data_IF_589905622472
#
_entry.id   IF_589905622472
#
_cell.length_a   1.000
_cell.length_b   1.000
_cell.length_c   1.000
_cell.angle_alpha   90.00
_cell.angle_beta   90.00
_cell.angle_gamma   90.00
#
_symmetry.space_group_name_H-M   'P 1'
#
loop_
_entity.id
_entity.type
_entity.pdbx_description
1 polymer ?
#
# COMPACT_ATOMS: atom_id res chain seq x y z
N UNK A 1 -3.20 16.76 -42.26
CA UNK A 1 -2.05 17.83 -42.28
C UNK A 1 -0.63 17.47 -42.10
N UNK A 2 -0.56 16.65 -43.40
CA UNK A 2 1.02 15.86 -43.68
C UNK A 2 1.99 16.40 -44.28
N UNK A 3 1.93 17.60 -44.72
CA UNK A 3 2.35 18.09 -45.97
C UNK A 3 3.44 19.28 -45.65
N UNK A 4 3.57 19.20 -44.05
CA UNK A 4 4.37 20.62 -43.51
C UNK A 4 5.47 19.93 -42.83
N UNK A 5 5.90 18.79 -42.80
CA UNK A 5 6.91 18.03 -41.81
C UNK A 5 8.47 18.17 -42.71
N UNK A 6 8.35 18.49 -43.92
CA UNK A 6 9.24 18.36 -44.91
C UNK A 6 10.48 19.65 -45.06
N UNK A 7 10.21 20.78 -43.77
CA UNK A 7 11.39 21.77 -43.89
C UNK A 7 12.22 22.40 -42.70
N UNK A 8 11.73 21.14 -41.43
CA UNK A 8 12.73 21.15 -40.68
C UNK A 8 13.86 20.06 -40.28
N UNK A 9 14.52 19.37 -41.53
CA UNK A 9 15.33 18.44 -41.18
C UNK A 9 16.44 18.33 -41.79
N UNK A 10 17.29 19.47 -42.01
CA UNK A 10 18.47 19.79 -42.95
C UNK A 10 19.57 20.05 -41.91
N UNK A 11 19.53 20.76 -40.85
CA UNK A 11 20.22 21.50 -39.76
C UNK A 11 20.51 20.55 -38.62
N UNK A 12 20.51 19.20 -38.73
CA UNK A 12 20.58 18.01 -37.12
C UNK A 12 21.23 17.13 -37.53
N UNK A 13 22.65 17.15 -37.74
CA UNK A 13 22.95 15.61 -37.56
C UNK A 13 22.76 14.88 -36.55
N UNK A 14 21.93 13.93 -36.65
CA UNK A 14 22.34 12.60 -35.73
C UNK A 14 23.55 12.43 -35.27
N UNK A 15 24.16 12.53 -34.55
CA UNK A 15 25.68 11.70 -34.39
C UNK A 15 25.12 10.77 -33.74
N UNK A 16 25.06 9.92 -34.61
CA UNK A 16 25.31 8.45 -33.62
C UNK A 16 26.82 8.11 -33.83
N UNK A 17 26.80 7.69 -32.57
CA UNK A 17 28.34 7.23 -32.03
C UNK A 17 28.34 5.89 -32.61
N UNK A 18 28.74 5.44 -34.05
CA UNK A 18 29.20 4.09 -34.64
C UNK A 18 30.01 4.70 -36.12
N UNK A 19 30.90 4.40 -35.28
CA UNK A 19 32.45 4.42 -36.32
C UNK A 19 32.18 3.75 -37.31
N UNK A 20 32.23 4.73 -38.24
CA UNK A 20 32.70 3.55 -39.82
C UNK A 20 34.07 4.39 -40.96
N UNK A 21 34.63 3.16 -40.69
CA UNK A 21 36.40 3.44 -41.23
C UNK A 21 37.34 2.32 -41.15
N UNK A 22 37.21 1.36 -42.35
CA UNK A 22 38.59 0.82 -42.61
C UNK A 22 39.34 -0.20 -41.77
N UNK A 23 39.29 -1.11 -42.05
CA UNK A 23 40.52 -2.45 -41.96
C UNK A 23 41.04 -2.36 -41.44
N UNK A 24 41.66 -3.27 -39.92
CA UNK A 24 42.59 -3.92 -39.44
C UNK A 24 42.39 -4.97 -38.49
N UNK A 25 42.55 -5.66 -38.34
CA UNK A 25 42.40 -7.18 -37.44
C UNK A 25 42.66 -6.66 -35.98
N UNK A 26 41.41 -6.31 -35.62
CA UNK A 26 40.78 -5.69 -34.28
C UNK A 26 40.56 -7.09 -33.49
N UNK A 27 41.24 -7.56 -32.53
CA UNK A 27 40.70 -8.34 -31.32
C UNK A 27 39.04 -8.46 -31.34
N UNK A 28 38.60 -9.71 -31.10
CA UNK A 28 36.86 -9.05 -30.73
C UNK A 28 36.45 -8.27 -29.76
N UNK A 29 35.83 -7.05 -29.80
CA UNK A 29 35.62 -5.64 -28.51
C UNK A 29 35.37 -6.84 -27.64
N UNK A 30 36.49 -7.09 -26.06
CA UNK A 30 35.94 -7.13 -25.40
C UNK A 30 34.25 -6.44 -24.49
N UNK A 31 33.78 -7.42 -24.49
CA UNK A 31 32.22 -6.98 -24.03
C UNK A 31 32.15 -5.99 -22.88
N UNK A 32 32.90 -4.59 -23.33
CA UNK A 32 33.23 -3.57 -22.38
C UNK A 32 31.52 -4.07 -21.37
N UNK A 33 31.47 -4.24 -20.07
CA UNK A 33 30.16 -4.94 -19.26
C UNK A 33 29.58 -3.21 -19.11
N UNK A 34 28.66 -3.35 -19.95
CA UNK A 34 27.73 -1.77 -20.36
C UNK A 34 27.48 -1.55 -19.22
N UNK A 35 27.80 -0.45 -17.95
CA UNK A 35 27.60 0.10 -16.44
C UNK A 35 26.35 0.22 -16.73
N UNK A 36 26.27 -0.20 -15.60
CA UNK A 36 24.81 -0.57 -15.18
C UNK A 36 24.30 0.77 -14.90
N UNK A 37 23.07 1.24 -15.24
CA UNK A 37 22.02 2.79 -15.26
C UNK A 37 21.81 2.41 -13.88
N UNK A 38 22.35 3.67 -13.02
CA UNK A 38 21.55 3.72 -11.73
C UNK A 38 20.13 4.11 -11.24
N UNK A 39 19.01 4.58 -12.20
CA UNK A 39 17.80 5.03 -12.58
C UNK A 39 17.47 4.25 -14.13
N UNK A 40 16.58 3.81 -14.01
CA UNK A 40 16.41 3.19 -15.36
C UNK A 40 14.63 4.66 -16.13
N UNK A 41 14.80 4.14 -17.09
CA UNK A 41 13.60 5.40 -18.04
C UNK A 41 12.19 5.17 -17.30
N UNK A 42 12.25 4.57 -16.64
CA UNK A 42 10.71 4.02 -16.19
C UNK A 42 10.83 5.11 -14.45
N UNK A 43 12.11 5.59 -14.53
CA UNK A 43 12.21 6.49 -13.07
C UNK A 43 12.80 5.33 -11.70
N UNK A 44 12.48 4.34 -11.98
CA UNK A 44 12.92 2.95 -11.15
C UNK A 44 14.63 3.30 -10.82
N UNK A 45 15.22 3.15 -9.48
CA UNK A 45 16.50 2.80 -8.67
C UNK A 45 17.06 1.64 -8.81
N UNK A 46 18.07 1.40 -9.51
CA UNK A 46 18.71 -0.04 -9.42
C UNK A 46 19.84 -0.11 -8.57
N UNK A 47 19.19 -0.12 -7.43
CA UNK A 47 19.76 0.14 -5.92
C UNK A 47 19.26 -1.06 -5.25
N UNK A 48 20.25 -2.28 -5.06
CA UNK A 48 19.66 -3.39 -4.20
C UNK A 48 20.66 -2.98 -2.85
N UNK A 49 19.38 -2.72 -1.78
CA UNK A 49 20.55 -2.17 -0.01
C UNK A 49 20.86 -3.31 0.20
N UNK A 50 22.27 -3.64 0.54
CA UNK A 50 22.78 -5.02 1.11
C UNK A 50 23.13 -4.99 2.32
N UNK A 51 22.68 -5.89 2.98
CA UNK A 51 23.23 -6.19 4.92
C UNK A 51 22.41 -5.51 5.32
N UNK A 52 21.17 -5.42 5.56
CA UNK A 52 20.48 -5.13 6.69
C UNK A 52 19.97 -5.33 7.81
N UNK A 53 21.16 -5.89 8.79
CA UNK A 53 21.14 -7.64 9.67
C UNK A 53 20.61 -7.05 11.19
N UNK A 54 19.84 -5.41 11.19
CA UNK A 54 18.99 -5.12 11.90
C UNK A 54 18.02 -4.41 12.02
N UNK A 55 17.55 -4.39 10.82
CA UNK A 55 16.21 -3.14 10.69
C UNK A 55 14.96 -3.81 10.64
N UNK A 56 14.37 -5.28 10.81
CA UNK A 56 12.77 -6.10 11.19
C UNK A 56 12.55 -5.51 12.34
N UNK A 57 12.99 -4.77 13.25
CA UNK A 57 13.04 -4.19 14.28
C UNK A 57 12.32 -2.67 14.54
N UNK A 58 13.18 -2.02 13.18
CA UNK A 58 12.54 -0.68 13.43
C UNK A 58 11.57 -0.51 12.16
N UNK A 59 11.32 -1.62 11.02
CA UNK A 59 9.93 -1.55 10.40
C UNK A 59 8.68 -2.21 11.43
N UNK A 60 9.15 -2.66 12.37
CA UNK A 60 8.17 -3.06 13.34
C UNK A 60 7.56 -1.86 13.90
N UNK A 61 9.12 -0.88 14.58
CA UNK A 61 8.87 0.08 15.15
C UNK A 61 7.88 1.27 13.92
N UNK A 62 8.05 1.24 13.02
CA UNK A 62 7.45 1.99 12.20
C UNK A 62 6.44 0.75 10.72
N UNK A 63 5.35 0.30 11.79
CA UNK A 63 4.31 -0.41 11.01
C UNK A 63 3.35 0.31 10.16
N UNK A 64 3.14 1.65 10.49
CA UNK A 64 1.90 2.74 9.82
C UNK A 64 2.10 2.31 8.61
N UNK A 65 3.56 3.13 8.51
CA UNK A 65 4.42 3.35 6.95
C UNK A 65 4.52 2.40 6.38
N UNK A 66 4.92 1.28 6.99
CA UNK A 66 5.19 -0.40 6.43
C UNK A 66 3.75 -0.37 5.92
N UNK A 67 2.92 -0.66 6.59
CA UNK A 67 1.20 -0.99 5.74
C UNK A 67 0.81 -0.07 4.54
N UNK A 68 1.10 1.68 5.05
CA UNK A 68 0.76 2.25 3.76
C UNK A 68 1.99 2.06 2.16
N UNK A 69 2.93 1.33 2.76
CA UNK A 69 3.59 1.22 1.90
C UNK A 69 3.73 0.18 1.00
N UNK A 70 3.03 -1.47 1.64
CA UNK A 70 2.65 -2.27 1.16
C UNK A 70 2.18 -2.44 -0.23
N UNK A 71 1.76 -3.46 -1.27
CA UNK A 71 1.40 -3.92 -2.08
C UNK A 71 -0.19 -3.89 -1.78
N UNK A 72 -0.99 -3.58 -2.41
CA UNK A 72 -3.06 -3.50 -2.02
C UNK A 72 -2.85 -5.05 -1.26
N UNK A 73 -2.48 -6.25 -1.81
CA UNK A 73 -2.91 -7.59 -1.81
C UNK A 73 -2.19 -7.74 -0.20
N UNK A 74 -1.08 -7.39 -0.15
CA UNK A 74 -0.77 -8.07 1.28
C UNK A 74 -1.32 -7.02 2.19
N UNK A 75 -1.28 -5.64 1.78
CA UNK A 75 -2.02 -4.65 3.21
C UNK A 75 -3.94 -5.24 3.56
N UNK A 76 -4.40 -5.73 2.35
CA UNK A 76 -5.74 -6.47 2.36
C UNK A 76 -5.73 -7.62 3.49
N UNK A 77 -4.37 -8.57 2.81
CA UNK A 77 -4.47 -9.67 3.26
C UNK A 77 -4.11 -9.48 4.84
N UNK A 78 -3.47 -8.48 5.36
CA UNK A 78 -2.81 -8.49 6.98
C UNK A 78 -4.10 -7.58 7.29
N UNK A 79 -4.69 -7.13 6.71
CA UNK A 79 -6.03 -6.24 8.14
C UNK A 79 -7.47 -7.39 8.11
N UNK A 80 -7.29 -8.68 6.70
CA UNK A 80 -8.23 -9.20 7.20
C UNK A 80 -8.22 -10.56 8.22
N UNK A 81 -6.56 -10.80 8.15
CA UNK A 81 -6.19 -11.57 9.24
C UNK A 81 -5.90 -11.08 10.59
N UNK A 82 -5.87 -9.61 10.75
CA UNK A 82 -5.47 -8.84 11.68
C UNK A 82 -6.74 -8.46 12.38
N UNK A 83 -8.17 -8.63 11.60
CA UNK A 83 -9.25 -8.97 11.87
C UNK A 83 -9.87 -9.75 12.51
N UNK A 84 -10.23 -10.99 11.67
CA UNK A 84 -9.84 -12.07 11.90
C UNK A 84 -9.46 -12.92 13.31
N UNK A 85 -7.93 -12.08 13.41
CA UNK A 85 -7.67 -12.89 15.14
C UNK A 85 -8.43 -12.23 16.39
N UNK A 86 -7.98 -10.85 15.78
CA UNK A 86 -8.85 -10.35 16.84
C UNK A 86 -10.54 -10.34 17.19
N UNK A 87 -11.43 -10.44 15.98
CA UNK A 87 -12.48 -11.37 16.30
C UNK A 87 -12.64 -12.70 16.65
N UNK A 88 -12.04 -13.69 16.31
CA UNK A 88 -11.55 -14.81 17.21
C UNK A 88 -11.30 -14.56 18.82
N UNK A 89 -10.40 -13.75 19.09
CA UNK A 89 -10.01 -13.83 20.44
C UNK A 89 -10.96 -12.92 21.70
N UNK A 90 -11.97 -12.30 20.83
CA UNK A 90 -13.26 -11.46 21.61
C UNK A 90 -14.20 -12.49 21.62
N UNK A 91 -14.53 -13.33 20.24
CA UNK A 91 -15.54 -14.53 20.62
C UNK A 91 -15.32 -15.67 21.76
N UNK A 92 -14.00 -15.86 21.43
CA UNK A 92 -13.73 -16.49 22.56
C UNK A 92 -13.85 -16.15 23.80
N UNK A 93 -13.63 -14.60 24.76
CA UNK A 93 -13.99 -14.18 25.54
C UNK A 93 -15.29 -14.71 25.86
N UNK A 94 -16.15 -13.99 25.19
CA UNK A 94 -17.71 -13.92 25.14
C UNK A 94 -18.17 -16.00 25.57
N UNK A 95 -17.45 -16.78 24.67
CA UNK A 95 -17.74 -18.59 24.88
C UNK A 95 -16.91 -18.53 26.29
N UNK A 96 -15.78 -17.98 26.73
CA UNK A 96 -15.18 -18.32 28.17
C UNK A 96 -16.11 -17.48 29.38
N UNK A 97 -16.55 -16.28 29.30
CA UNK A 97 -17.80 -16.18 30.06
C UNK A 97 -18.61 -17.03 30.38
N UNK A 98 -19.53 -17.29 29.15
CA UNK A 98 -20.40 -18.45 29.18
C UNK A 98 -20.10 -19.82 29.90
N UNK A 99 -18.61 -20.61 29.61
CA UNK A 99 -18.04 -21.26 30.01
C UNK A 99 -18.01 -21.16 31.25
N UNK A 100 -17.60 -20.52 32.11
CA UNK A 100 -17.16 -20.38 33.61
C UNK A 100 -18.60 -19.47 34.45
N UNK A 101 -19.67 -19.15 33.89
CA UNK A 101 -20.85 -19.06 34.49
C UNK A 101 -21.47 -20.41 34.51
N UNK A 102 -21.16 -21.36 33.47
CA UNK A 102 -21.87 -22.52 33.29
C UNK A 102 -23.67 -22.59 32.69
N UNK A 103 -23.30 -21.40 31.82
CA UNK A 103 -24.72 -20.84 30.69
C UNK A 103 -24.39 -21.87 29.88
N UNK A 104 -23.87 -22.34 29.10
CA UNK A 104 -23.47 -23.82 28.64
C UNK A 104 -24.68 -24.47 28.72
N UNK A 105 -24.54 -25.29 30.28
CA UNK A 105 -24.96 -26.57 30.59
C UNK A 105 -26.05 -26.08 31.14
N UNK A 106 -26.36 -24.55 31.60
CA UNK A 106 -27.72 -24.52 32.58
C UNK A 106 -28.90 -23.83 31.68
N UNK A 107 -28.36 -22.84 30.22
CA UNK A 107 -29.65 -22.67 29.53
C UNK A 107 -30.50 -23.29 28.85
N UNK A 108 -30.44 -24.67 29.02
CA UNK A 108 -32.01 -24.98 29.06
C UNK A 108 -32.81 -25.20 30.11
N UNK A 109 -32.85 -24.60 31.25
CA UNK A 109 -33.71 -24.66 32.04
C UNK A 109 -34.15 -23.26 32.11
N UNK A 110 -35.87 -23.02 32.56
CA UNK A 110 -36.52 -22.39 31.87
C UNK A 110 -36.68 -20.93 33.82
N UNK A 111 -36.15 -21.34 34.50
CA UNK A 111 -36.06 -20.41 35.79
C UNK A 111 -34.27 -20.17 35.84
N UNK A 112 -32.88 -20.16 34.61
CA UNK A 112 -31.99 -19.47 34.57
C UNK A 112 -31.69 -18.63 33.60
N UNK A 113 -31.41 -17.53 34.30
CA UNK A 113 -31.48 -16.69 33.24
C UNK A 113 -29.84 -16.46 32.71
N UNK A 114 -29.45 -16.58 32.12
CA UNK A 114 -27.93 -16.69 31.25
C UNK A 114 -27.12 -15.41 30.71
N UNK A 115 -26.06 -15.08 30.95
CA UNK A 115 -25.34 -13.57 31.15
C UNK A 115 -25.99 -13.21 29.66
N UNK A 116 -25.87 -14.12 28.25
CA UNK A 116 -25.99 -13.81 27.06
C UNK A 116 -26.80 -14.69 26.45
N UNK A 117 -28.10 -14.01 26.49
CA UNK A 117 -29.51 -15.56 25.65
C UNK A 117 -28.98 -15.90 24.57
N UNK A 118 -29.58 -17.14 24.47
CA UNK A 118 -29.09 -18.00 23.51
C UNK A 118 -28.07 -18.63 23.06
N UNK A 119 -26.94 -18.32 23.44
CA UNK A 119 -25.99 -19.13 23.27
C UNK A 119 -25.27 -19.88 24.15
N UNK A 120 -24.91 -20.95 22.88
CA UNK A 120 -24.98 -22.41 23.37
C UNK A 120 -23.73 -23.23 22.81
N UNK A 121 -23.00 -22.31 22.24
CA UNK A 121 -21.89 -23.57 21.58
C UNK A 121 -21.07 -21.73 21.18
N UNK A 122 -19.57 -22.36 21.01
CA UNK A 122 -18.56 -21.75 20.01
C UNK A 122 -19.28 -20.25 19.09
N UNK A 123 -19.83 -21.16 17.97
CA UNK A 123 -20.24 -20.81 16.79
C UNK A 123 -21.20 -19.59 17.09
N UNK A 124 -22.28 -19.86 18.62
CA UNK A 124 -23.24 -19.00 18.50
C UNK A 124 -22.71 -17.24 19.56
N UNK A 125 -21.35 -17.83 20.20
CA UNK A 125 -20.90 -16.66 20.65
C UNK A 125 -20.17 -15.98 20.04
N UNK A 126 -19.62 -16.60 18.88
CA UNK A 126 -19.52 -15.62 17.81
C UNK A 126 -20.09 -15.27 16.62
N UNK A 127 -21.31 -15.04 16.47
CA UNK A 127 -22.55 -14.97 15.75
C UNK A 127 -22.88 -13.68 16.82
N UNK A 128 -22.78 -13.70 18.04
CA UNK A 128 -23.56 -12.52 18.69
C UNK A 128 -22.17 -11.98 19.10
N UNK A 129 -21.01 -11.74 19.24
CA UNK A 129 -19.92 -10.86 19.04
C UNK A 129 -20.16 -10.01 17.60
N UNK A 130 -20.41 -10.85 16.64
CA UNK A 130 -20.16 -10.58 15.45
C UNK A 130 -21.26 -9.17 14.92
N UNK A 131 -22.79 -9.53 15.52
CA UNK A 131 -23.89 -8.70 15.66
C UNK A 131 -23.70 -7.62 16.70
N UNK A 132 -23.31 -7.47 17.72
CA UNK A 132 -22.47 -6.64 18.45
C UNK A 132 -22.08 -5.52 17.90
N UNK A 133 -20.92 -6.45 17.72
CA UNK A 133 -19.74 -5.66 16.86
C UNK A 133 -20.07 -4.94 15.61
N UNK A 134 -20.52 -5.18 14.79
CA UNK A 134 -21.16 -4.68 13.56
C UNK A 134 -22.67 -4.04 13.68
N UNK A 135 -23.12 -3.77 14.57
CA UNK A 135 -24.20 -3.24 15.70
C UNK A 135 -25.65 -3.91 15.03
N UNK A 136 -25.77 -4.74 14.46
CA UNK A 136 -26.58 -5.39 13.44
C UNK A 136 -27.87 -5.70 14.45
N UNK A 137 -27.20 -6.25 15.68
CA UNK A 137 -28.59 -6.89 16.94
C UNK A 137 -29.47 -7.18 16.81
N UNK A 138 -29.91 -8.38 15.97
CA UNK A 138 -31.05 -9.12 15.59
C UNK A 138 -31.76 -9.17 16.66
N UNK A 139 -31.19 -9.65 17.93
CA UNK A 139 -32.22 -9.55 19.05
C UNK A 139 -32.42 -10.92 19.64
N UNK A 140 -32.19 -11.85 18.72
CA UNK A 140 -32.25 -12.90 19.53
C UNK A 140 -31.24 -13.65 20.18
N UNK A 141 -30.12 -13.04 20.11
CA UNK A 141 -28.94 -12.45 21.30
C UNK A 141 -28.80 -11.55 21.86
N UNK A 142 -28.99 -11.65 23.12
CA UNK A 142 -28.90 -10.10 23.87
C UNK A 142 -28.72 -10.30 25.49
N UNK A 143 -27.72 -9.21 25.70
CA UNK A 143 -27.31 -9.53 27.29
C UNK A 143 -28.30 -9.13 28.25
N UNK A 144 -27.97 -9.90 29.55
CA UNK A 144 -28.88 -9.76 30.59
C UNK A 144 -27.87 -8.96 31.81
N UNK A 145 -29.08 -8.34 32.65
CA UNK A 145 -28.29 -7.59 34.06
C UNK A 145 -27.59 -8.47 34.81
N UNK A 146 -27.59 -10.00 34.65
CA UNK A 146 -27.43 -10.80 35.77
C UNK A 146 -25.33 -10.95 35.62
N UNK A 147 -25.12 -10.21 34.74
CA UNK A 147 -23.38 -10.45 34.57
C UNK A 147 -23.07 -9.40 34.59
N UNK A 148 -22.25 -8.83 35.78
CA UNK A 148 -21.55 -7.10 35.74
C UNK A 148 -20.61 -7.69 34.50
N UNK A 149 -19.83 -8.70 34.11
CA UNK A 149 -18.47 -8.99 33.57
C UNK A 149 -18.62 -8.66 32.06
N UNK A 150 -19.88 -9.90 31.80
CA UNK A 150 -20.25 -9.17 30.30
C UNK A 150 -20.70 -7.99 29.93
N UNK A 151 -21.48 -6.84 30.46
CA UNK A 151 -21.65 -5.59 30.58
C UNK A 151 -20.11 -5.05 29.99
N UNK A 152 -19.19 -5.19 30.96
CA UNK A 152 -17.50 -4.89 30.89
C UNK A 152 -16.93 -4.75 29.52
N UNK A 153 -17.18 -6.28 29.12
CA UNK A 153 -16.50 -6.87 27.67
C UNK A 153 -17.42 -6.42 26.38
N UNK A 154 -18.70 -5.87 27.46
CA UNK A 154 -19.33 -5.22 25.91
C UNK A 154 -18.85 -3.72 25.68
N UNK A 155 -18.76 -2.79 26.56
CA UNK A 155 -17.93 -1.75 26.89
C UNK A 155 -17.06 -2.04 26.11
N UNK A 156 -16.05 -2.36 26.73
CA UNK A 156 -14.47 -2.75 26.14
C UNK A 156 -13.93 -3.38 24.73
N UNK A 157 -15.14 -4.14 24.13
CA UNK A 157 -15.33 -4.50 22.87
C UNK A 157 -15.37 -3.38 21.95
N UNK A 158 -16.94 -2.52 22.26
CA UNK A 158 -17.56 -1.10 21.53
C UNK A 158 -16.23 -0.02 21.39
N UNK A 159 -15.61 0.13 22.71
CA UNK A 159 -14.49 0.93 22.52
C UNK A 159 -13.31 0.74 21.41
N UNK A 160 -12.94 -0.42 21.16
CA UNK A 160 -11.81 -1.10 20.63
C UNK A 160 -12.00 -1.19 19.27
N UNK A 161 -13.14 -1.76 19.15
CA UNK A 161 -14.07 -2.12 17.84
C UNK A 161 -13.81 -0.69 17.03
N UNK A 162 -14.47 0.05 17.45
CA UNK A 162 -14.16 1.85 16.55
C UNK A 162 -13.00 2.06 16.66
N UNK A 163 -11.99 1.72 17.22
CA UNK A 163 -10.63 2.45 17.19
C UNK A 163 -9.99 1.46 15.82
N UNK A 164 -10.24 0.05 16.13
CA UNK A 164 -9.84 -0.78 14.88
C UNK A 164 -10.24 -0.41 13.24
N UNK A 165 -11.82 -0.20 13.52
CA UNK A 165 -12.75 0.18 12.48
C UNK A 165 -11.81 2.21 12.10
N UNK A 166 -11.53 2.58 12.79
CA UNK A 166 -11.01 3.86 12.21
C UNK A 166 -9.68 3.99 11.71
N UNK A 167 -8.98 2.73 12.51
CA UNK A 167 -7.64 2.58 11.94
C UNK A 167 -7.38 1.94 10.47
N UNK A 168 -8.82 1.49 10.36
CA UNK A 168 -8.29 0.68 9.01
C UNK A 168 -8.75 1.39 7.89
N UNK A 169 -9.67 2.48 7.96
CA UNK A 169 -10.19 3.58 7.50
C UNK A 169 -9.58 4.56 7.07
N UNK A 170 -8.76 4.83 7.94
CA UNK A 170 -7.97 6.14 7.53
C UNK A 170 -6.67 5.41 6.79
N UNK A 171 -6.12 3.89 7.20
CA UNK A 171 -5.06 3.42 6.56
C UNK A 171 -5.47 3.24 5.19
N UNK A 172 -6.67 2.95 4.53
CA UNK A 172 -7.44 2.68 3.01
C UNK A 172 -7.77 4.06 2.67
N UNK A 173 -7.94 5.29 3.63
CA UNK A 173 -8.19 6.43 2.95
C UNK A 173 -6.77 7.01 2.45
N UNK A 174 -5.94 7.33 3.28
CA UNK A 174 -4.17 7.34 3.14
C UNK A 174 -3.87 6.59 1.80
N UNK A 175 -3.54 4.99 1.99
CA UNK A 175 -3.69 4.85 1.05
C UNK A 175 -4.19 5.08 -0.49
N UNK A 176 -5.66 5.32 -0.46
CA UNK A 176 -6.29 5.53 -1.61
C UNK A 176 -5.61 6.95 -2.00
N UNK A 177 -5.40 7.82 -0.81
CA UNK A 177 -5.02 9.24 -1.62
C UNK A 177 -3.40 9.47 -1.83
N UNK A 178 -2.63 8.33 -1.82
CA UNK A 178 -1.21 8.65 -2.27
C UNK A 178 -1.12 9.30 -3.48
N UNK A 179 -0.48 9.94 -4.46
CA UNK A 179 -0.29 10.21 -5.50
C UNK A 179 0.34 9.57 -6.30
N UNK A 180 0.86 8.18 -6.15
CA UNK A 180 1.86 7.09 -6.61
C UNK A 180 1.27 7.12 -8.33
N UNK A 181 -0.05 7.52 -8.60
CA UNK A 181 -0.39 7.63 -10.11
C UNK A 181 0.42 8.71 -10.61
N UNK A 182 0.40 9.43 -10.08
CA UNK A 182 0.91 10.66 -10.47
C UNK A 182 1.49 10.87 -11.65
N UNK A 183 2.65 10.31 -11.39
CA UNK A 183 4.19 10.36 -11.82
C UNK A 183 4.30 9.39 -13.32
N UNK A 184 2.68 8.63 -13.35
CA UNK A 184 2.45 7.65 -14.79
C UNK A 184 2.20 8.54 -15.67
N UNK A 185 1.58 9.87 -15.31
CA UNK A 185 1.14 11.00 -16.42
C UNK A 185 2.13 11.90 -16.20
N UNK A 186 3.68 11.41 -15.87
CA UNK A 186 4.34 12.84 -16.39
C UNK A 186 5.41 11.74 -17.60
N UNK A 187 5.71 12.60 -18.38
CA UNK A 187 6.31 11.87 -19.58
C UNK A 187 7.94 12.37 -19.57
N UNK A 188 8.51 12.32 -20.17
CA UNK A 188 10.52 12.54 -20.20
C UNK A 188 10.34 12.08 -21.40
N UNK A 189 11.02 13.29 -22.22
CA UNK A 189 11.72 12.77 -23.52
C UNK A 189 12.52 11.15 -23.52
N UNK A 190 12.38 10.40 -24.57
CA UNK A 190 13.32 9.51 -24.47
C UNK A 190 14.81 9.74 -24.47
N UNK A 191 14.90 10.62 -26.10
CA UNK A 191 16.31 11.22 -25.87
C UNK A 191 16.46 12.57 -24.96
N UNK A 192 17.80 12.52 -24.99
CA UNK A 192 18.16 14.34 -24.43
C UNK A 192 19.16 15.02 -25.93
N UNK A 193 18.84 16.26 -25.90
CA UNK A 193 19.46 16.84 -27.37
C UNK A 193 20.72 17.68 -26.76
N UNK A 194 21.56 18.26 -27.72
CA UNK A 194 22.56 18.86 -27.22
C UNK A 194 22.93 19.96 -28.54
N UNK A 195 21.83 21.00 -28.46
CA UNK A 195 21.88 22.53 -29.61
C UNK A 195 22.39 23.48 -29.04
N UNK A 196 22.86 24.22 -30.09
CA UNK A 196 22.99 26.01 -29.87
C UNK A 196 21.25 26.70 -29.91
N UNK A 197 21.14 27.69 -29.03
CA UNK A 197 20.01 28.34 -28.67
C UNK A 197 20.56 29.31 -28.24
N UNK A 198 20.36 30.58 -29.01
CA UNK A 198 20.39 31.88 -28.38
C UNK A 198 22.06 32.07 -28.18
N UNK A 199 22.90 31.58 -29.41
CA UNK A 199 24.22 31.91 -28.87
C UNK A 199 25.35 30.66 -27.76
N UNK A 200 24.10 30.14 -27.21
CA UNK A 200 24.78 29.19 -26.27
C UNK A 200 24.56 27.54 -26.53
N UNK A 201 25.66 26.77 -26.36
CA UNK A 201 25.64 25.41 -26.41
C UNK A 201 24.30 24.81 -24.58
N UNK A 202 23.36 24.06 -25.08
CA UNK A 202 22.59 23.82 -24.27
C UNK A 202 22.02 22.44 -24.61
N UNK A 203 21.69 21.62 -23.67
CA UNK A 203 21.36 20.30 -22.77
C UNK A 203 20.03 20.32 -22.72
N UNK A 204 18.96 19.75 -23.73
CA UNK A 204 17.72 20.21 -24.24
C UNK A 204 17.13 18.58 -23.50
N UNK A 205 16.28 18.46 -22.73
CA UNK A 205 15.32 17.35 -22.86
C UNK A 205 13.07 17.94 -22.82
N UNK A 206 12.58 17.11 -22.99
CA UNK A 206 11.14 16.97 -23.06
C UNK A 206 10.56 16.68 -21.63
N UNK A 207 10.17 17.46 -20.73
CA UNK A 207 8.82 17.04 -19.72
C UNK A 207 7.14 17.21 -20.50
N UNK A 208 6.35 16.23 -20.22
CA UNK A 208 5.02 16.65 -20.37
C UNK A 208 3.97 16.09 -19.31
N UNK A 209 2.86 16.54 -19.26
CA UNK A 209 1.95 16.35 -18.14
C UNK A 209 0.72 15.68 -19.36
N UNK A 210 0.40 14.31 -19.12
CA UNK A 210 -0.75 13.72 -20.24
C UNK A 210 -2.02 14.54 -19.21
N UNK A 211 -2.54 14.97 -18.18
CA UNK A 211 -3.03 15.09 -17.51
C UNK A 211 -3.35 16.79 -17.84
N UNK A 212 -5.42 17.08 -17.91
CA UNK A 212 -5.48 18.22 -17.97
C UNK A 212 -5.56 19.12 -16.90
N UNK A 213 -5.51 18.50 -15.70
CA UNK A 213 -5.05 18.91 -14.54
C UNK A 213 -3.42 19.88 -14.01
N UNK A 214 -3.62 20.89 -14.06
CA UNK A 214 -2.47 21.69 -13.88
C UNK A 214 -1.57 21.20 -13.16
N UNK A 215 -0.40 20.99 -12.65
CA UNK A 215 1.08 20.78 -11.74
C UNK A 215 1.42 22.09 -11.38
N UNK A 216 0.09 22.25 -9.71
CA UNK A 216 0.96 23.63 -8.65
C UNK A 216 2.51 23.16 -8.12
N UNK A 217 3.31 24.68 -8.66
CA UNK A 217 4.44 24.34 -7.62
C UNK A 217 5.31 23.14 -8.47
N UNK A 218 5.31 23.01 -10.03
CA UNK A 218 6.25 22.38 -11.25
C UNK A 218 7.85 22.99 -10.56
N UNK A 219 8.52 22.05 -9.72
CA UNK A 219 10.35 21.93 -9.98
C UNK A 219 11.03 21.27 -10.64
N UNK A 220 11.86 21.46 -11.34
CA UNK A 220 12.74 20.86 -11.93
C UNK A 220 13.98 20.57 -11.29
N UNK A 221 15.06 19.24 -10.90
CA UNK A 221 16.19 19.07 -10.64
C UNK A 221 16.64 18.11 -11.47
N UNK A 222 18.13 18.36 -11.57
CA UNK A 222 18.93 17.37 -12.86
C UNK A 222 20.26 17.05 -12.20
N UNK A 223 20.60 16.30 -12.13
CA UNK A 223 21.87 15.74 -11.04
C UNK A 223 22.89 14.72 -12.35
N UNK A 224 24.35 15.07 -12.22
CA UNK A 224 25.19 14.20 -13.82
C UNK A 224 25.41 13.35 -12.61
N UNK A 225 25.36 12.05 -13.08
CA UNK A 225 26.20 11.15 -11.89
C UNK A 225 26.93 10.24 -13.28
N UNK A 226 28.62 10.39 -12.49
CA UNK A 226 29.84 9.89 -13.33
C UNK A 226 30.29 8.82 -13.10
#
# INVERSE_FOLDING_TARGET
>A
MSALRKKFGDDYQVVTTSSSGSGFNQPPPEKKKKRQRFVDKNGRCNVQHGNLGGETSRYLSDLFTTLVDLKWRWNLFIFILTYTVAWLFMASMWWFIAYIRGDLNKAHNDKYTPCVANVYNFPSAFLFFIETEATIGYGYRYITDKCPEGIILFLFQSILGSIVDAFLIGCMFIKMSQPKKRAETLMFSEHAAISMRDGKLTLMFRVGNLRNSHMVSAQIRCKLLK
#
